data_IF_683138715743
#
_entry.id   IF_683138715743
#
_cell.length_a   1.000
_cell.length_b   1.000
_cell.length_c   1.000
_cell.angle_alpha   90.00
_cell.angle_beta   90.00
_cell.angle_gamma   90.00
#
_symmetry.space_group_name_H-M   'P 1'
#
loop_
_entity.id
_entity.type
_entity.pdbx_description
1 polymer ?
#
# COMPACT_ATOMS: atom_id res chain seq x y z
N UNK A 1 -1.01 -8.75 -27.92
CA UNK A 1 -1.31 -8.94 -26.84
C UNK A 1 -0.62 -8.21 -25.22
N UNK A 2 -1.65 -7.86 -24.43
CA UNK A 2 -0.36 -7.04 -23.38
C UNK A 2 -1.09 -8.00 -22.06
N UNK A 3 -0.17 -8.31 -21.99
CA UNK A 3 -0.37 -9.05 -20.47
C UNK A 3 -0.40 -8.54 -19.17
N UNK A 4 -0.26 -9.28 -18.06
CA UNK A 4 -0.31 -8.57 -16.63
C UNK A 4 1.44 -8.19 -16.46
N UNK A 5 2.32 -9.28 -16.52
CA UNK A 5 3.71 -9.22 -16.40
C UNK A 5 4.06 -7.87 -17.61
N UNK A 6 3.70 -7.77 -18.59
CA UNK A 6 4.01 -6.78 -19.14
C UNK A 6 3.45 -5.42 -18.44
N UNK A 7 2.61 -5.20 -18.20
CA UNK A 7 1.63 -4.06 -17.34
C UNK A 7 2.44 -3.52 -16.17
N UNK A 8 3.12 -4.75 -15.19
CA UNK A 8 3.63 -4.80 -13.89
C UNK A 8 5.00 -4.15 -14.39
N UNK A 9 5.70 -4.57 -14.93
CA UNK A 9 7.34 -4.31 -15.53
C UNK A 9 7.14 -2.68 -16.12
N UNK A 10 6.14 -2.54 -17.07
CA UNK A 10 5.86 -1.16 -17.37
C UNK A 10 5.42 0.10 -16.59
N UNK A 11 4.74 -0.68 -15.88
CA UNK A 11 4.13 0.57 -14.81
C UNK A 11 5.56 0.65 -13.72
N UNK A 12 6.31 -0.23 -13.30
CA UNK A 12 7.27 -0.50 -12.13
C UNK A 12 8.91 0.23 -13.24
N UNK A 13 8.62 -0.17 -13.82
CA UNK A 13 10.01 0.81 -14.78
C UNK A 13 9.97 2.53 -15.29
N UNK A 14 8.40 2.68 -15.52
CA UNK A 14 8.12 3.98 -16.32
C UNK A 14 6.83 4.47 -15.65
N UNK A 15 5.74 3.99 -15.83
CA UNK A 15 4.65 4.17 -15.72
C UNK A 15 4.21 4.88 -14.16
N UNK A 16 5.07 4.55 -12.96
CA UNK A 16 5.43 4.79 -11.98
C UNK A 16 5.38 6.73 -12.00
N UNK A 17 6.37 6.99 -12.60
CA UNK A 17 6.50 8.80 -13.19
C UNK A 17 5.24 9.76 -13.71
N UNK A 18 4.34 9.13 -13.97
CA UNK A 18 3.34 9.72 -14.83
C UNK A 18 2.33 10.20 -13.37
N UNK A 19 1.96 9.08 -12.43
CA UNK A 19 1.68 9.56 -10.93
C UNK A 19 2.46 10.35 -10.33
N UNK A 20 3.70 10.19 -10.06
CA UNK A 20 4.78 10.75 -10.00
C UNK A 20 4.19 12.76 -10.33
N UNK A 21 4.50 12.42 -11.51
CA UNK A 21 4.44 13.94 -12.23
C UNK A 21 3.01 14.23 -12.16
N UNK A 22 1.83 13.40 -11.81
CA UNK A 22 0.63 14.06 -10.95
C UNK A 22 0.25 14.48 -9.74
N UNK A 23 1.12 13.59 -9.21
CA UNK A 23 1.26 14.34 -8.03
C UNK A 23 1.98 15.70 -7.66
N UNK A 24 3.00 15.81 -8.10
CA UNK A 24 4.38 16.99 -8.34
C UNK A 24 2.99 17.91 -8.54
N UNK A 25 2.21 17.54 -9.61
CA UNK A 25 1.98 18.89 -10.57
C UNK A 25 0.55 19.71 -9.77
N UNK A 26 -0.01 18.80 -9.14
CA UNK A 26 -0.98 19.17 -7.46
C UNK A 26 -0.69 19.60 -6.39
N UNK A 27 0.50 19.13 -6.29
CA UNK A 27 1.50 19.85 -4.96
C UNK A 27 1.69 21.61 -5.77
N UNK A 28 1.88 21.76 -6.84
CA UNK A 28 2.24 23.37 -7.26
C UNK A 28 1.14 23.75 -7.62
N UNK A 29 -0.21 23.24 -8.03
CA UNK A 29 -1.49 23.82 -7.60
C UNK A 29 -2.05 24.32 -6.19
N UNK A 30 -2.14 23.38 -5.47
CA UNK A 30 -2.40 23.73 -4.30
C UNK A 30 -1.25 24.84 -3.38
N UNK A 31 0.11 25.21 -3.79
CA UNK A 31 0.82 25.91 -3.42
C UNK A 31 0.77 27.56 -3.95
N UNK A 32 0.38 27.49 -5.38
CA UNK A 32 0.03 28.60 -6.04
C UNK A 32 -0.87 29.58 -5.38
N UNK A 33 -1.77 29.53 -4.37
CA UNK A 33 -2.82 29.95 -3.83
C UNK A 33 -3.58 31.51 -4.55
N UNK A 34 -2.85 32.19 -4.86
CA UNK A 34 -3.32 33.50 -5.89
C UNK A 34 -3.37 33.66 -7.29
N UNK A 35 -2.79 32.76 -7.98
CA UNK A 35 -3.02 32.75 -9.44
C UNK A 35 -3.17 31.53 -9.86
N UNK A 36 -3.90 30.87 -9.19
CA UNK A 36 -5.02 29.50 -9.80
C UNK A 36 -5.79 30.00 -10.76
N UNK A 37 -6.51 30.83 -10.94
CA UNK A 37 -7.69 31.48 -11.62
C UNK A 37 -6.97 31.92 -13.30
N UNK A 38 -5.95 32.18 -13.35
CA UNK A 38 -4.98 32.15 -14.55
C UNK A 38 -4.93 31.22 -15.43
N UNK A 39 -4.33 30.06 -14.40
CA UNK A 39 -4.24 28.29 -15.19
C UNK A 39 -5.22 27.63 -15.28
N UNK A 40 -6.71 28.09 -15.09
CA UNK A 40 -7.85 27.00 -15.03
C UNK A 40 -7.77 26.05 -15.82
N UNK A 41 -7.78 26.60 -16.96
CA UNK A 41 -7.75 26.08 -18.21
C UNK A 41 -6.11 24.71 -18.68
N UNK A 42 -5.27 25.44 -18.41
CA UNK A 42 -4.15 24.33 -18.23
C UNK A 42 -4.03 23.27 -16.71
N UNK A 43 -4.83 23.55 -15.80
CA UNK A 43 -5.12 22.78 -14.75
C UNK A 43 -6.10 21.93 -14.91
N UNK A 44 -7.17 21.96 -15.68
CA UNK A 44 -8.10 20.78 -16.20
C UNK A 44 -8.11 19.92 -17.40
N UNK A 45 -6.96 20.16 -18.37
CA UNK A 45 -6.35 19.60 -19.36
C UNK A 45 -5.19 18.79 -19.00
N UNK A 46 -4.34 19.23 -17.97
CA UNK A 46 -3.47 18.40 -16.84
C UNK A 46 -4.19 17.24 -16.14
N UNK A 47 -5.21 17.35 -15.27
CA UNK A 47 -5.96 16.99 -14.84
C UNK A 47 -6.63 15.75 -15.78
N UNK A 48 -7.24 15.84 -16.50
CA UNK A 48 -8.32 15.55 -17.76
C UNK A 48 -7.20 14.63 -18.40
N UNK A 49 -6.20 14.99 -19.39
CA UNK A 49 -4.81 14.15 -19.71
C UNK A 49 -5.18 12.65 -19.04
N UNK A 50 -4.52 13.02 -17.41
CA UNK A 50 -4.16 11.83 -16.15
C UNK A 50 -5.49 11.12 -16.15
N UNK A 51 -6.62 11.90 -16.53
CA UNK A 51 -7.87 10.71 -15.90
C UNK A 51 -7.76 9.99 -17.09
N UNK A 52 -7.88 10.13 -18.59
CA UNK A 52 -7.42 9.74 -19.91
C UNK A 52 -6.83 8.63 -20.08
N UNK A 53 -5.36 8.47 -19.38
CA UNK A 53 -4.38 7.67 -19.22
C UNK A 53 -4.67 7.07 -18.25
N UNK A 54 -5.06 7.20 -17.18
CA UNK A 54 -5.43 6.38 -16.22
C UNK A 54 -6.63 5.13 -16.58
N UNK A 55 -7.52 5.78 -16.49
CA UNK A 55 -8.43 4.88 -17.17
C UNK A 55 -8.29 3.88 -18.30
N UNK A 56 -7.41 4.20 -19.06
CA UNK A 56 -6.81 3.41 -20.42
C UNK A 56 -6.12 1.93 -19.67
N UNK A 57 -4.83 3.09 -18.60
CA UNK A 57 -4.06 1.47 -17.67
C UNK A 57 -4.94 0.88 -16.90
N UNK A 58 -6.02 1.12 -16.43
CA UNK A 58 -7.25 0.61 -15.67
C UNK A 58 -7.96 -0.68 -16.29
N UNK A 59 -8.41 -0.03 -17.07
CA UNK A 59 -9.12 -1.04 -18.25
C UNK A 59 -7.98 -2.27 -18.69
N UNK A 60 -7.54 -2.22 -19.15
CA UNK A 60 -5.84 -3.09 -19.71
C UNK A 60 -5.56 -3.88 -18.21
N UNK A 61 -5.60 -3.40 -17.43
CA UNK A 61 -4.79 -4.27 -16.04
C UNK A 61 -6.12 -4.87 -15.93
N UNK A 62 -7.56 -4.28 -15.53
CA UNK A 62 -8.64 -5.33 -15.64
C UNK A 62 -8.92 -6.06 -16.34
N UNK A 63 -8.81 -6.12 -17.92
CA UNK A 63 -8.62 -6.85 -18.84
C UNK A 63 -7.69 -7.80 -18.25
N UNK A 64 -5.90 -8.03 -18.05
CA UNK A 64 -5.17 -8.96 -17.59
C UNK A 64 -5.44 -9.78 -16.37
N UNK A 65 -6.07 -8.88 -15.34
CA UNK A 65 -6.59 -9.44 -14.02
C UNK A 65 -7.74 -10.72 -14.21
N UNK A 66 -9.08 -10.39 -14.99
CA UNK A 66 -10.09 -11.04 -15.54
C UNK A 66 -9.12 -12.54 -16.02
N UNK A 67 -8.09 -12.65 -17.53
CA UNK A 67 -7.43 -13.32 -17.96
C UNK A 67 -6.56 -14.12 -16.84
N UNK A 68 -5.35 -13.31 -16.72
CA UNK A 68 -4.66 -14.35 -15.44
C UNK A 68 -4.60 -14.47 -14.19
N UNK A 69 -5.57 -13.39 -13.51
CA UNK A 69 -5.60 -13.57 -12.09
C UNK A 69 -4.68 -12.47 -11.33
N UNK A 70 -4.47 -12.88 -10.11
CA UNK A 70 -3.29 -11.89 -9.03
C UNK A 70 -2.77 -13.35 -7.95
N UNK A 71 -1.32 -12.93 -7.42
CA UNK A 71 -0.45 -11.75 -7.92
C UNK A 71 0.27 -12.51 -9.40
N UNK A 72 1.24 -11.49 -9.78
CA UNK A 72 1.51 -11.67 -11.10
C UNK A 72 2.52 -12.71 -11.09
N UNK A 73 2.93 -13.50 -12.15
CA UNK A 73 3.28 -15.24 -11.85
C UNK A 73 4.92 -14.40 -12.18
N UNK A 74 6.00 -15.31 -11.07
CA UNK A 74 7.03 -14.96 -10.56
C UNK A 74 7.52 -13.66 -10.00
N UNK A 75 6.45 -12.99 -9.78
CA UNK A 75 6.88 -11.69 -9.23
C UNK A 75 6.61 -11.87 -7.61
N UNK A 76 7.11 -10.95 -6.51
CA UNK A 76 7.45 -10.64 -5.44
C UNK A 76 6.23 -10.76 -4.99
N UNK A 77 5.50 -11.73 -3.57
CA UNK A 77 3.96 -10.80 -3.32
C UNK A 77 4.54 -10.21 -2.54
N UNK A 78 3.80 -9.83 -1.45
CA UNK A 78 3.69 -9.08 -0.18
C UNK A 78 3.86 -9.86 0.92
N UNK A 79 3.16 -11.00 0.51
CA UNK A 79 3.13 -12.27 1.45
C UNK A 79 4.73 -12.68 1.71
N UNK A 80 5.69 -12.68 1.05
CA UNK A 80 6.77 -13.22 1.10
C UNK A 80 7.86 -12.00 1.20
N UNK A 81 7.61 -10.90 1.50
CA UNK A 81 8.58 -9.74 2.17
C UNK A 81 9.30 -10.80 3.28
N UNK A 82 8.50 -10.32 4.59
CA UNK A 82 8.98 -11.01 5.46
C UNK A 82 10.21 -12.11 5.32
N UNK A 83 9.67 -13.13 4.73
CA UNK A 83 10.60 -14.36 4.77
C UNK A 83 11.76 -13.82 3.88
N UNK A 84 11.89 -13.54 2.96
CA UNK A 84 12.52 -12.88 1.59
C UNK A 84 13.56 -12.43 2.09
N UNK A 85 13.42 -10.96 2.67
CA UNK A 85 14.47 -10.36 3.21
C UNK A 85 14.34 -9.80 4.42
N UNK A 86 13.61 -10.47 5.44
CA UNK A 86 13.79 -10.10 6.61
C UNK A 86 14.71 -11.45 8.09
N UNK A 87 14.03 -12.86 7.38
CA UNK A 87 14.21 -13.76 8.17
C UNK A 87 15.40 -14.45 8.00
N UNK A 88 16.04 -14.88 6.60
CA UNK A 88 17.31 -14.46 6.40
C UNK A 88 18.62 -13.67 7.26
N UNK A 89 18.58 -12.69 7.59
CA UNK A 89 19.04 -11.33 7.94
C UNK A 89 19.41 -11.78 9.60
N UNK A 90 17.96 -12.51 10.08
CA UNK A 90 17.96 -12.37 11.75
C UNK A 90 18.58 -14.23 11.89
N UNK A 91 18.81 -14.86 11.07
CA UNK A 91 19.68 -15.99 11.50
C UNK A 91 21.10 -15.45 11.76
N UNK A 92 21.47 -14.36 11.14
CA UNK A 92 22.84 -14.39 11.39
C UNK A 92 22.86 -13.91 12.78
N UNK A 93 24.09 -13.92 13.67
CA UNK A 93 24.54 -13.73 14.75
C UNK A 93 24.62 -11.88 14.82
N UNK A 94 24.45 -11.37 16.18
CA UNK A 94 24.61 -9.82 15.92
C UNK A 94 24.27 -8.89 14.76
N UNK A 95 23.12 -9.26 14.25
CA UNK A 95 22.09 -8.55 13.47
C UNK A 95 21.42 -8.01 13.60
N UNK A 96 21.41 -6.33 13.60
CA UNK A 96 20.55 -5.27 14.09
C UNK A 96 19.41 -5.49 12.84
N UNK A 97 18.17 -5.49 12.91
CA UNK A 97 17.56 -5.19 11.25
C UNK A 97 16.35 -4.05 11.89
N UNK A 98 16.12 -3.16 11.41
CA UNK A 98 15.09 -2.03 11.39
C UNK A 98 13.87 -2.61 9.74
N UNK A 99 12.71 -2.73 10.39
CA UNK A 99 11.66 -3.01 9.35
C UNK A 99 10.56 -2.01 9.56
N UNK A 100 10.74 -1.48 8.75
CA UNK A 100 9.72 -0.31 8.28
C UNK A 100 8.29 -0.45 7.76
N UNK A 101 7.57 -0.93 8.01
CA UNK A 101 6.09 -0.66 7.64
C UNK A 101 5.39 0.10 7.46
N UNK A 102 5.36 1.19 5.93
CA UNK A 102 5.49 2.24 6.14
C UNK A 102 3.86 2.18 5.19
N UNK A 103 1.91 2.42 6.20
CA UNK A 103 1.46 2.63 5.73
C UNK A 103 0.79 3.83 4.51
N UNK A 104 0.95 3.23 3.26
CA UNK A 104 0.26 3.41 1.93
C UNK A 104 1.41 3.73 1.48
N UNK A 105 2.41 3.61 1.35
CA UNK A 105 4.10 3.99 0.64
C UNK A 105 3.58 3.67 -0.49
N UNK A 106 3.03 3.79 -1.35
CA UNK A 106 2.58 3.85 -2.53
C UNK A 106 3.67 3.90 -3.79
N UNK A 107 4.03 2.62 -5.18
CA UNK A 107 5.26 2.62 -5.47
C UNK A 107 6.02 3.82 -6.20
N UNK A 108 5.57 4.84 -6.56
CA UNK A 108 5.98 5.82 -7.03
C UNK A 108 6.37 6.96 -6.39
N UNK A 109 5.76 6.78 -4.79
CA UNK A 109 6.76 7.53 -3.49
C UNK A 109 8.15 6.64 -3.14
N UNK A 110 7.96 5.49 -3.34
CA UNK A 110 9.10 4.66 -2.79
C UNK A 110 10.47 5.09 -3.92
N UNK A 111 9.95 5.20 -5.05
CA UNK A 111 10.77 5.61 -6.41
C UNK A 111 11.10 7.23 -5.78
N UNK A 112 10.46 8.02 -5.52
CA UNK A 112 11.06 8.94 -5.26
C UNK A 112 12.15 9.18 -3.97
N UNK A 113 11.75 8.02 -3.22
CA UNK A 113 12.27 7.62 -2.01
C UNK A 113 13.37 7.50 -2.44
N UNK A 114 14.09 6.92 -2.92
CA UNK A 114 14.98 5.90 -3.58
C UNK A 114 15.87 6.98 -4.61
N UNK A 115 15.38 7.76 -4.72
CA UNK A 115 15.75 8.84 -5.54
C UNK A 115 16.91 9.70 -4.88
N UNK A 116 16.57 9.89 -3.58
CA UNK A 116 16.67 10.54 -2.52
C UNK A 116 17.91 10.15 -1.50
N UNK A 117 18.36 8.65 -1.71
CA UNK A 117 19.48 8.10 -0.96
C UNK A 117 20.70 8.89 -1.32
N UNK A 118 21.62 8.94 -0.44
CA UNK A 118 22.74 9.26 -1.31
C UNK A 118 23.64 8.36 -1.30
N UNK A 119 24.92 8.07 -2.16
CA UNK A 119 25.60 7.07 -2.83
C UNK A 119 26.17 6.44 -1.50
N UNK A 120 25.96 7.42 -0.30
CA UNK A 120 26.74 6.10 1.01
C UNK A 120 26.29 4.70 1.24
N UNK A 121 24.93 4.94 0.78
CA UNK A 121 23.52 3.66 0.82
C UNK A 121 23.38 2.68 -0.07
N UNK A 122 24.06 1.33 -0.30
CA UNK A 122 23.92 0.29 -0.75
C UNK A 122 22.37 0.08 -0.97
N UNK A 123 21.72 0.32 -1.64
CA UNK A 123 19.60 0.25 -1.75
C UNK A 123 19.88 -0.55 -2.77
N UNK A 124 18.62 -1.39 -2.10
CA UNK A 124 18.19 -2.42 -3.72
C UNK A 124 16.48 -2.16 -3.12
N UNK A 125 16.00 -2.01 -4.38
CA UNK A 125 14.66 -2.09 -4.81
C UNK A 125 13.79 -3.13 -5.38
N UNK A 126 12.65 -3.20 -4.71
CA UNK A 126 11.83 -4.48 -5.70
C UNK A 126 10.71 -4.19 -5.74
N UNK A 127 9.75 -4.30 -7.10
CA UNK A 127 7.76 -4.06 -7.22
C UNK A 127 7.79 -5.56 -6.36
N UNK A 128 6.68 -4.92 -5.60
CA UNK A 128 6.22 -5.86 -4.93
C UNK A 128 4.34 -6.00 -5.30
N UNK A 129 4.24 -7.26 -5.97
CA UNK A 129 2.27 -7.24 -5.60
C UNK A 129 1.54 -7.36 -4.50
N UNK A 130 0.89 -6.28 -4.12
CA UNK A 130 0.45 -6.03 -3.10
C UNK A 130 -0.82 -7.11 -2.66
N UNK A 131 -1.09 -7.25 -1.27
CA UNK A 131 -1.93 -8.82 -0.77
C UNK A 131 -3.35 -7.99 -0.97
N UNK A 132 -4.41 -8.67 -1.80
CA UNK A 132 -5.69 -8.18 -1.89
C UNK A 132 -6.68 -8.99 -0.82
N UNK A 133 -7.56 -8.11 -0.57
CA UNK A 133 -7.89 -6.46 -0.71
C UNK A 133 -7.20 -5.76 -0.23
N UNK A 134 -6.85 -4.67 -0.99
CA UNK A 134 -5.77 -2.99 -0.30
C UNK A 134 -5.97 -3.17 0.90
N UNK A 135 -6.43 -3.75 1.78
CA UNK A 135 -6.40 -2.88 3.41
C UNK A 135 -5.44 -3.09 4.02
N UNK A 136 -5.21 -1.92 5.19
CA UNK A 136 -4.06 -1.96 5.80
C UNK A 136 -3.99 -2.70 6.53
N UNK A 137 -4.96 -3.44 6.85
CA UNK A 137 -5.14 -4.43 8.09
C UNK A 137 -4.40 -5.95 7.23
N UNK A 138 -4.73 -5.89 5.97
CA UNK A 138 -4.52 -7.09 4.95
C UNK A 138 -3.17 -7.13 5.05
N UNK A 139 -2.35 -6.33 4.04
CA UNK A 139 -1.18 -5.68 3.96
C UNK A 139 -0.09 -5.76 4.51
N UNK A 140 -1.01 -5.32 6.05
CA UNK A 140 -0.22 -5.35 7.16
C UNK A 140 0.07 -6.65 7.95
N UNK A 141 -0.79 -7.39 7.84
CA UNK A 141 -0.56 -9.07 7.82
C UNK A 141 0.21 -9.66 7.06
N UNK A 142 0.37 -9.61 5.45
CA UNK A 142 1.01 -10.13 4.59
C UNK A 142 2.56 -9.79 5.20
N UNK A 143 2.87 -8.80 5.62
CA UNK A 143 3.95 -8.29 6.00
C UNK A 143 4.67 -8.98 6.96
N UNK A 144 4.40 -10.21 7.99
CA UNK A 144 4.57 -10.85 8.90
C UNK A 144 4.90 -12.09 8.45
N UNK A 145 5.80 -12.87 9.87
CA UNK A 145 6.67 -14.35 9.34
C UNK A 145 5.45 -14.97 9.10
N UNK A 146 5.71 -15.87 7.80
CA UNK A 146 5.19 -17.36 7.76
C UNK A 146 3.40 -17.03 6.63
N UNK A 147 3.18 -15.56 6.55
CA UNK A 147 2.16 -15.17 6.08
C UNK A 147 2.19 -15.90 4.83
N UNK A 148 3.41 -15.96 4.08
CA UNK A 148 3.08 -16.60 2.77
C UNK A 148 2.60 -17.91 3.32
N UNK A 149 0.82 -18.46 2.32
CA UNK A 149 0.62 -19.65 2.37
C UNK A 149 -0.18 -20.10 3.83
N UNK A 150 -0.17 -19.38 4.69
CA UNK A 150 -0.92 -19.13 5.60
C UNK A 150 -1.60 -18.01 5.92
N UNK A 151 -1.50 -16.73 5.74
CA UNK A 151 -2.12 -15.81 5.70
C UNK A 151 -3.64 -16.48 4.65
N UNK A 152 -4.54 -16.52 5.71
CA UNK A 152 -6.15 -16.58 5.10
C UNK A 152 -7.48 -14.99 6.04
N UNK A 153 -8.30 -15.02 5.01
CA UNK A 153 -9.47 -14.40 5.66
C UNK A 153 -10.41 -14.23 5.90
N UNK A 154 -11.17 -13.87 7.06
CA UNK A 154 -12.48 -14.25 7.64
C UNK A 154 -13.33 -12.92 7.79
N UNK A 155 -14.22 -13.15 7.52
CA UNK A 155 -15.66 -11.91 7.67
C UNK A 155 -15.68 -12.02 9.11
N UNK A 156 -15.39 -9.86 8.96
CA UNK A 156 -15.81 -9.43 10.07
C UNK A 156 -17.10 -8.65 10.37
N UNK A 157 -17.37 -7.58 11.08
CA UNK A 157 -18.39 -6.67 10.78
C UNK A 157 -18.30 -5.93 9.71
N UNK A 158 -19.08 -5.72 8.68
CA UNK A 158 -18.23 -4.88 6.59
C UNK A 158 -17.11 -5.20 6.78
N UNK A 159 -16.43 -5.71 7.45
CA UNK A 159 -14.99 -6.22 7.07
C UNK A 159 -13.66 -6.99 7.06
N UNK A 160 -12.85 -6.72 6.86
CA UNK A 160 -12.23 -8.14 7.10
C UNK A 160 -11.53 -8.86 8.32
N UNK A 161 -11.00 -9.71 8.74
CA UNK A 161 -10.10 -9.89 10.06
C UNK A 161 -9.01 -11.11 8.85
N UNK A 162 -8.07 -10.76 8.62
CA UNK A 162 -6.65 -11.54 8.69
C UNK A 162 -5.98 -11.86 9.67
N UNK A 163 -6.00 -13.69 9.12
CA UNK A 163 -5.26 -14.41 10.30
C UNK A 163 -3.90 -15.23 9.62
N UNK A 164 -3.03 -15.50 9.88
CA UNK A 164 -2.24 -16.54 9.62
C UNK A 164 -2.26 -17.34 11.31
N UNK A 165 -2.59 -18.78 10.56
CA UNK A 165 -2.90 -19.79 10.89
C UNK A 165 -4.36 -19.45 11.63
N UNK A 166 -4.41 -19.73 13.13
CA UNK A 166 -4.71 -19.31 14.33
C UNK A 166 -5.13 -18.18 14.86
N UNK A 167 -4.07 -17.48 13.72
CA UNK A 167 -3.88 -15.96 14.77
C UNK A 167 -4.29 -14.86 14.02
N UNK A 168 -5.68 -13.85 14.81
CA UNK A 168 -6.01 -12.86 14.00
C UNK A 168 -4.79 -11.97 14.20
N UNK A 169 -4.21 -11.29 13.05
CA UNK A 169 -3.64 -10.01 13.12
C UNK A 169 -4.01 -8.77 12.67
N UNK A 170 -4.78 -8.22 12.81
CA UNK A 170 -5.80 -7.04 12.59
C UNK A 170 -5.12 -5.65 13.32
N UNK A 171 -4.50 -5.61 14.14
CA UNK A 171 -3.79 -4.16 14.73
C UNK A 171 -2.19 -4.69 15.23
N UNK A 172 -1.43 -2.83 15.53
CA UNK A 172 -0.82 -3.83 15.73
C UNK A 172 0.07 -3.87 17.15
N UNK A 173 -0.78 -4.51 17.93
CA UNK A 173 -1.09 -5.34 19.23
C UNK A 173 -0.18 -6.90 18.96
N UNK A 174 -1.53 -7.22 18.19
CA UNK A 174 -1.56 -8.50 17.96
C UNK A 174 -0.48 -8.80 16.40
N UNK A 175 0.17 -7.98 15.93
CA UNK A 175 1.47 -8.15 14.71
C UNK A 175 2.51 -8.27 15.97
N UNK A 176 2.66 -7.29 17.03
CA UNK A 176 4.15 -7.47 17.58
C UNK A 176 3.66 -9.14 18.72
N UNK A 177 2.74 -9.23 19.25
CA UNK A 177 2.29 -10.76 19.90
C UNK A 177 2.84 -11.66 19.20
N UNK A 178 2.28 -11.84 17.86
CA UNK A 178 2.42 -12.88 16.67
C UNK A 178 4.40 -12.71 16.72
N UNK A 179 4.81 -11.73 16.17
CA UNK A 179 6.15 -11.77 15.74
C UNK A 179 7.09 -12.18 17.22
N UNK A 180 6.62 -12.18 18.41
CA UNK A 180 7.11 -12.70 19.49
C UNK A 180 7.01 -13.93 20.20
N UNK A 181 5.71 -14.42 19.85
CA UNK A 181 5.69 -15.91 19.30
C UNK A 181 6.98 -16.70 19.10
N UNK A 182 7.35 -15.64 17.74
CA UNK A 182 8.09 -16.57 16.71
C UNK A 182 9.74 -16.34 17.45
N UNK A 183 10.22 -15.32 17.86
CA UNK A 183 11.25 -14.43 17.96
C UNK A 183 11.44 -14.23 19.22
N UNK A 184 10.92 -14.15 20.15
CA UNK A 184 10.70 -14.02 21.69
C UNK A 184 10.88 -12.86 21.91
N UNK A 185 11.90 -12.30 23.17
CA UNK A 185 12.08 -10.53 23.13
C UNK A 185 13.39 -10.20 22.36
N UNK A 186 13.97 -10.82 21.32
CA UNK A 186 14.13 -9.79 19.83
C UNK A 186 13.83 -8.98 19.37
N UNK A 187 12.62 -8.35 19.81
CA UNK A 187 11.61 -7.72 18.69
C UNK A 187 10.63 -6.85 19.63
N UNK A 188 11.34 -5.56 19.11
CA UNK A 188 10.29 -4.24 19.52
C UNK A 188 10.05 -3.79 18.28
N UNK A 189 8.39 -2.61 19.26
CA UNK A 189 7.69 -2.13 18.20
C UNK A 189 7.54 -0.99 18.53
N UNK A 190 8.00 0.46 17.07
CA UNK A 190 7.95 1.41 17.65
C UNK A 190 6.95 2.56 16.71
N UNK A 191 6.98 3.31 16.81
CA UNK A 191 6.22 4.64 16.00
C UNK A 191 7.69 5.57 15.40
N UNK A 192 7.59 5.28 14.05
CA UNK A 192 8.10 6.39 13.18
C UNK A 192 8.38 7.99 13.56
N UNK A 193 7.10 8.22 13.86
CA UNK A 193 7.30 9.39 15.19
C UNK A 193 7.99 9.82 16.00
N UNK A 194 8.37 8.54 16.62
CA UNK A 194 8.51 8.31 18.22
C UNK A 194 10.62 8.26 17.84
N UNK A 195 10.74 7.69 17.18
CA UNK A 195 11.86 7.55 16.85
C UNK A 195 13.23 8.61 16.99
N UNK A 196 13.02 9.97 16.31
CA UNK A 196 13.61 10.82 17.19
C UNK A 196 13.91 10.58 18.35
N UNK A 197 12.92 10.76 19.47
CA UNK A 197 13.58 10.84 20.78
C UNK A 197 14.16 9.67 21.23
N UNK A 198 14.15 8.35 20.74
CA UNK A 198 14.26 7.01 21.55
C UNK A 198 15.93 6.98 21.33
N UNK A 199 17.07 6.50 22.23
CA UNK A 199 17.74 6.48 22.63
C UNK A 199 18.39 4.64 22.69
N UNK A 200 19.27 4.43 22.61
CA UNK A 200 20.37 3.03 22.58
C UNK A 200 19.47 2.62 24.14
N UNK A 201 19.64 3.39 25.37
CA UNK A 201 19.22 3.01 26.79
C UNK A 201 17.47 2.39 26.65
N UNK A 202 16.45 3.04 25.71
CA UNK A 202 15.36 2.63 25.56
C UNK A 202 15.13 1.40 24.91
N UNK A 203 16.09 0.65 24.01
CA UNK A 203 16.09 -0.36 23.48
C UNK A 203 16.55 -1.57 24.42
N UNK A 204 16.35 -3.03 24.76
CA UNK A 204 16.88 -3.80 25.27
C UNK A 204 17.73 -4.36 24.58
N UNK A 205 19.07 -4.88 25.22
CA UNK A 205 20.39 -5.22 24.51
C UNK A 205 19.66 -6.98 23.35
N UNK A 206 18.91 -7.32 23.95
CA UNK A 206 18.15 -8.52 23.18
C UNK A 206 17.87 -8.08 21.72
N UNK A 207 17.28 -7.32 21.62
CA UNK A 207 16.44 -6.22 20.23
C UNK A 207 17.62 -6.47 19.23
N UNK A 208 17.07 -7.53 18.03
CA UNK A 208 17.75 -7.71 16.68
C UNK A 208 16.68 -7.48 15.41
N UNK A 209 15.80 -7.14 16.07
CA UNK A 209 14.25 -6.80 15.11
C UNK A 209 13.97 -5.57 15.80
N UNK A 210 13.69 -4.61 15.39
CA UNK A 210 13.10 -3.26 15.51
C UNK A 210 11.86 -3.26 14.47
N UNK A 211 10.72 -3.86 14.72
CA UNK A 211 9.30 -3.00 13.57
C UNK A 211 8.97 -1.71 14.24
N UNK A 212 9.19 -0.93 12.87
CA UNK A 212 8.35 0.50 12.78
C UNK A 212 7.71 0.39 12.27
N UNK A 213 6.43 1.05 12.47
CA UNK A 213 5.05 1.38 12.27
C UNK A 213 5.05 2.93 11.40
N UNK A 214 4.65 3.56 10.42
CA UNK A 214 4.32 5.09 9.84
C UNK A 214 3.04 4.73 9.68
N UNK A 215 2.06 5.41 9.88
CA UNK A 215 0.66 5.74 9.39
C UNK A 215 0.12 6.67 8.64
N UNK A 216 0.73 7.81 7.94
CA UNK A 216 0.90 9.40 8.51
C UNK A 216 0.45 9.76 7.14
N UNK A 217 0.85 8.96 5.73
CA UNK A 217 0.98 8.93 4.61
C UNK A 217 -1.11 8.52 4.74
N UNK A 218 -1.22 7.68 4.81
CA UNK A 218 -2.86 6.86 5.07
C UNK A 218 -3.82 8.45 5.75
N UNK A 219 -3.29 8.37 7.00
CA UNK A 219 -4.21 9.36 7.56
C UNK A 219 -3.94 10.61 7.25
N UNK A 220 -3.08 11.18 6.58
CA UNK A 220 -3.65 12.49 5.95
C UNK A 220 -3.89 12.39 4.86
N UNK A 221 -4.09 11.34 3.78
CA UNK A 221 -4.73 11.48 3.03
C UNK A 221 -6.68 11.31 3.00
N UNK A 222 -6.40 10.18 4.51
CA UNK A 222 -8.34 10.09 4.59
C UNK A 222 -8.67 11.25 5.19
N UNK A 223 -7.84 12.22 6.39
CA UNK A 223 -8.32 13.41 6.90
C UNK A 223 -8.62 14.66 6.00
N UNK A 224 -7.54 14.73 5.09
CA UNK A 224 -7.51 15.98 4.59
C UNK A 224 -6.88 15.82 3.18
N UNK A 225 -7.63 14.99 2.04
CA UNK A 225 -7.29 14.89 0.48
C UNK A 225 -6.51 15.54 -0.20
N UNK A 226 -7.16 16.51 -0.36
CA UNK A 226 -7.24 17.99 -1.46
C UNK A 226 -5.90 18.50 -1.11
N UNK A 227 -4.70 18.18 0.71
CA UNK A 227 -4.16 18.78 0.92
C UNK A 227 -3.03 17.82 0.90
N UNK A 228 -3.01 16.14 0.64
CA UNK A 228 -2.07 15.71 1.03
C UNK A 228 -0.95 15.67 0.27
N UNK A 229 -0.95 16.00 -0.97
CA UNK A 229 0.39 16.41 -1.60
C UNK A 229 1.33 17.22 -0.67
N UNK A 230 0.25 18.43 -0.19
CA UNK A 230 1.50 18.82 0.84
C UNK A 230 2.47 18.55 2.17
N UNK A 231 1.52 17.59 2.84
CA UNK A 231 2.23 16.57 3.83
C UNK A 231 3.23 15.40 3.19
N UNK A 232 2.97 15.16 1.95
CA UNK A 232 3.85 13.70 1.96
C UNK A 232 5.44 14.82 1.76
N UNK A 233 5.46 15.68 1.12
CA UNK A 233 6.97 15.58 1.15
C UNK A 233 7.45 15.78 2.58
N UNK A 234 7.12 15.49 3.39
CA UNK A 234 7.56 16.16 4.87
C UNK A 234 7.74 14.93 5.69
N UNK A 235 6.76 14.09 5.18
CA UNK A 235 6.63 12.45 5.46
C UNK A 235 7.61 12.02 4.86
N UNK A 236 7.85 11.60 3.64
CA UNK A 236 9.38 11.33 3.08
C UNK A 236 10.49 12.21 3.74
N UNK A 237 10.82 13.07 4.46
CA UNK A 237 11.68 13.89 5.42
C UNK A 237 11.83 12.90 6.52
N UNK A 238 10.83 12.58 6.96
CA UNK A 238 10.82 11.97 8.81
C UNK A 238 11.08 10.58 7.91
N UNK A 239 10.84 9.72 7.04
CA UNK A 239 11.40 8.33 6.42
C UNK A 239 13.60 8.36 7.22
N UNK A 240 13.67 9.34 6.61
CA UNK A 240 14.96 9.76 6.40
C UNK A 240 15.12 9.71 7.71
N UNK A 241 14.88 10.86 8.66
CA UNK A 241 15.45 11.07 10.06
C UNK A 241 15.10 10.02 10.69
N UNK A 242 13.71 8.74 10.66
CA UNK A 242 14.25 8.18 10.48
C UNK A 242 15.29 7.28 11.09
N UNK A 243 15.44 7.13 9.09
CA UNK A 243 16.82 6.04 8.83
C UNK A 243 18.39 6.14 9.56
N UNK A 244 18.30 7.55 9.61
CA UNK A 244 19.64 8.41 10.59
C UNK A 244 19.81 8.13 12.37
N UNK A 245 18.56 7.77 12.28
CA UNK A 245 18.45 7.51 13.63
C UNK A 245 18.08 6.19 13.89
N UNK A 246 17.95 5.24 12.94
CA UNK A 246 18.19 3.57 13.04
C UNK A 246 19.75 3.55 13.14
N UNK A 247 20.52 4.11 12.63
CA UNK A 247 21.68 4.13 12.29
C UNK A 247 22.24 4.40 13.34
N UNK A 248 22.64 5.41 14.25
CA UNK A 248 22.80 5.71 15.35
C UNK A 248 22.13 4.76 16.89
N UNK A 249 21.18 3.98 16.36
CA UNK A 249 20.77 3.25 17.51
C UNK A 249 21.69 1.57 16.78
N UNK A 250 22.45 1.49 16.28
CA UNK A 250 23.29 0.22 15.35
C UNK A 250 22.17 -0.26 14.55
N UNK A 251 21.16 -0.12 14.10
CA UNK A 251 20.48 -0.90 12.90
C UNK A 251 21.20 -0.78 11.47
N UNK A 252 22.02 -1.66 11.34
CA UNK A 252 22.39 -1.40 10.12
C UNK A 252 21.61 -1.78 8.81
N UNK A 253 21.29 -2.92 8.72
CA UNK A 253 19.99 -3.75 7.71
C UNK A 253 18.57 -2.26 7.98
N UNK A 254 18.19 -1.86 6.92
CA UNK A 254 16.56 -1.48 7.29
C UNK A 254 15.82 -1.81 5.78
N UNK A 255 15.06 -2.09 6.32
CA UNK A 255 14.25 -3.06 5.12
C UNK A 255 12.80 -2.07 5.56
N UNK A 256 12.56 -1.40 4.29
CA UNK A 256 10.85 -0.54 3.95
C UNK A 256 10.08 -1.22 3.28
N UNK A 257 9.08 -1.59 3.77
CA UNK A 257 7.86 -2.29 3.13
C UNK A 257 6.92 -1.66 2.98
N UNK A 258 5.56 -1.62 2.43
CA UNK A 258 4.44 -1.18 2.42
C UNK A 258 3.33 -2.02 2.41
N UNK A 259 2.30 -2.02 3.22
CA UNK A 259 0.95 -2.81 2.86
C UNK A 259 -0.34 -2.56 1.60
N UNK A 260 0.07 -1.22 1.05
CA UNK A 260 -0.26 -1.17 0.37
C UNK A 260 -0.05 0.16 -0.61
N UNK A 261 -0.75 0.69 -2.05
CA UNK A 261 -1.01 1.66 -2.63
C UNK A 261 -2.29 2.45 -1.94
N UNK A 262 -2.63 4.06 -2.94
CA UNK A 262 -3.29 4.50 -2.92
C UNK A 262 -4.02 5.29 -3.65
N UNK A 263 -5.29 5.67 -4.17
CA UNK A 263 -5.62 6.41 -5.35
C UNK A 263 -5.85 8.02 -4.71
N UNK A 264 -5.40 9.04 -5.38
CA UNK A 264 -5.55 10.32 -4.74
C UNK A 264 -6.21 11.02 -6.00
N UNK A 265 -7.51 11.37 -5.98
CA UNK A 265 -7.95 12.70 -6.40
C UNK A 265 -8.37 13.43 -6.06
N UNK A 266 -8.44 14.65 -6.95
CA UNK A 266 -8.63 16.01 -6.16
C UNK A 266 -10.00 16.75 -6.38
N UNK A 267 -10.80 15.86 -7.86
CA UNK A 267 -12.54 16.47 -7.97
C UNK A 267 -12.52 15.38 -8.17
N UNK A 268 -14.55 14.77 -7.72
CA UNK A 268 -15.15 14.07 -8.79
C UNK A 268 -15.88 14.27 -9.53
N UNK A 269 -15.89 13.53 -10.64
CA UNK A 269 -16.19 13.47 -11.94
C UNK A 269 -17.48 12.67 -12.46
N UNK A 270 -18.42 13.24 -12.92
CA UNK A 270 -19.34 12.28 -13.57
C UNK A 270 -18.52 10.83 -13.98
N UNK A 271 -18.99 9.94 -12.97
CA UNK A 271 -18.13 8.66 -13.61
C UNK A 271 -17.54 8.14 -12.31
N UNK A 272 -16.74 9.33 -11.21
CA UNK A 272 -15.97 9.01 -10.33
C UNK A 272 -17.02 8.37 -9.21
N UNK A 273 -17.80 8.07 -9.46
CA UNK A 273 -18.77 7.08 -8.48
C UNK A 273 -19.24 5.93 -9.29
N UNK A 274 -19.27 4.93 -8.60
CA UNK A 274 -18.78 3.68 -9.42
C UNK A 274 -20.82 3.22 -8.85
N UNK A 275 -21.92 2.51 -9.06
CA UNK A 275 -22.86 2.09 -9.33
C UNK A 275 -22.72 1.03 -8.17
N UNK A 276 -22.94 0.99 -6.93
CA UNK A 276 -22.95 -0.46 -6.20
C UNK A 276 -23.82 -1.65 -6.69
N UNK A 277 -23.41 -2.78 -6.66
CA UNK A 277 -24.27 -3.34 -7.37
C UNK A 277 -25.08 -3.96 -6.22
N UNK A 278 -25.91 -4.92 -6.34
CA UNK A 278 -26.95 -5.57 -5.06
C UNK A 278 -26.18 -6.80 -4.89
N UNK A 279 -26.51 -7.31 -3.99
CA UNK A 279 -26.19 -8.69 -2.94
C UNK A 279 -25.73 -8.57 -1.56
N UNK A 280 -25.64 -9.76 -0.82
CA UNK A 280 -24.99 -9.73 0.32
C UNK A 280 -23.68 -9.93 0.45
N UNK A 281 -23.52 -8.52 0.98
CA UNK A 281 -22.29 -7.76 0.88
C UNK A 281 -21.82 -8.40 2.45
N UNK A 282 -20.57 -9.43 2.84
CA UNK A 282 -19.86 -9.49 4.36
C UNK A 282 -19.01 -8.31 4.14
N UNK A 283 -18.60 -7.75 3.62
CA UNK A 283 -17.52 -6.67 3.37
C UNK A 283 -17.95 -5.80 2.55
N UNK A 284 -17.84 -4.54 2.58
CA UNK A 284 -18.15 -2.92 2.34
C UNK A 284 -17.09 -2.12 2.59
N UNK A 285 -16.68 -2.17 1.53
CA UNK A 285 -15.49 -0.39 1.14
C UNK A 285 -16.04 -0.10 0.08
N UNK A 286 -14.97 1.66 0.24
CA UNK A 286 -15.35 1.98 -0.82
C UNK A 286 -15.04 1.58 -2.12
N UNK A 287 -14.12 0.96 -2.57
CA UNK A 287 -13.52 0.36 -3.75
C UNK A 287 -13.28 -1.47 -3.68
N UNK A 288 -14.33 -1.96 -2.84
CA UNK A 288 -14.53 -2.92 -3.20
C UNK A 288 -15.19 -4.15 -2.03
N UNK A 289 -16.04 -5.06 -2.50
CA UNK A 289 -17.30 -5.87 -2.22
C UNK A 289 -16.95 -7.15 -1.73
N UNK A 290 -16.79 -7.80 -0.09
CA UNK A 290 -16.95 -9.55 -0.68
C UNK A 290 -18.00 -10.01 -0.36
N UNK A 291 -18.28 -11.29 -0.86
CA UNK A 291 -20.14 -11.45 -0.11
C UNK A 291 -20.73 -12.44 -1.51
N UNK A 292 -21.60 -12.41 -1.26
CA UNK A 292 -22.65 -13.15 -2.65
C UNK A 292 -23.85 -11.97 -3.41
N UNK A 293 -23.03 -11.90 -4.89
CA UNK A 293 -23.80 -10.81 -5.37
C UNK A 293 -22.80 -11.26 -7.02
N UNK A 294 -23.50 -10.53 -8.02
CA UNK A 294 -23.17 -10.19 -9.30
C UNK A 294 -22.59 -8.56 -9.41
N UNK A 295 -21.62 -9.06 -10.94
CA UNK A 295 -20.72 -7.48 -11.46
C UNK A 295 -22.57 -6.71 -11.95
N UNK A 296 -21.97 -5.15 -12.22
CA UNK A 296 -23.00 -4.96 -13.04
C UNK A 296 -22.05 -4.16 -14.29
N UNK A 297 -21.95 -3.19 -15.49
CA UNK A 297 -21.47 -2.48 -15.85
C UNK A 297 -20.34 -2.04 -15.81
N UNK A 298 -20.65 -1.31 -14.44
CA UNK A 298 -19.06 -0.60 -14.00
C UNK A 298 -18.63 -1.52 -13.02
N UNK A 299 -18.89 -2.50 -12.56
CA UNK A 299 -17.73 -3.21 -12.25
C UNK A 299 -17.41 -4.58 -12.59
N UNK A 300 -16.50 -5.26 -11.86
CA UNK A 300 -16.07 -7.38 -12.39
C UNK A 300 -16.63 -7.55 -10.91
N UNK A 301 -16.97 -9.16 -11.17
CA UNK A 301 -16.67 -10.11 -10.05
C UNK A 301 -15.72 -10.89 -10.31
N UNK A 302 -15.00 -11.22 -9.82
CA UNK A 302 -13.84 -11.70 -9.24
C UNK A 302 -13.63 -12.99 -8.52
N UNK A 303 -13.10 -13.96 -8.76
CA UNK A 303 -13.44 -15.42 -7.44
C UNK A 303 -12.27 -15.21 -6.43
N UNK A 304 -12.17 -15.04 -5.37
CA UNK A 304 -11.10 -14.51 -4.43
C UNK A 304 -9.90 -15.52 -4.38
N UNK A 305 -10.40 -16.86 -4.94
CA UNK A 305 -8.78 -17.30 -5.09
C UNK A 305 -8.33 -17.33 -6.24
N UNK A 306 -8.99 -16.26 -7.44
CA UNK A 306 -7.88 -16.69 -8.96
C UNK A 306 -7.37 -15.20 -8.43
N UNK A 307 -7.48 -14.10 -7.22
CA UNK A 307 -6.56 -13.24 -6.91
C UNK A 307 -6.20 -12.91 -5.38
N UNK A 308 -5.67 -14.51 -5.42
CA UNK A 308 -4.75 -14.89 -4.33
C UNK A 308 -5.59 -14.27 -3.07
N UNK A 309 -7.02 -14.15 -2.63
CA UNK A 309 -7.99 -13.60 -1.35
C UNK A 309 -7.80 -14.95 -1.13
N UNK A 310 -7.14 -15.81 0.02
CA UNK A 310 -7.74 -16.41 0.85
C UNK A 310 -8.98 -16.58 1.64
N UNK A 311 -10.60 -17.01 1.13
CA UNK A 311 -11.28 -16.47 2.18
C UNK A 311 -12.64 -17.11 1.45
N UNK A 312 -13.60 -17.26 2.31
CA UNK A 312 -14.66 -18.15 2.22
C UNK A 312 -15.33 -17.02 1.73
N UNK A 313 -14.91 -16.31 0.69
CA UNK A 313 -16.36 -15.64 0.02
C UNK A 313 -16.63 -16.09 -1.19
N UNK A 314 -17.91 -15.96 -1.93
CA UNK A 314 -18.30 -16.13 -3.07
C UNK A 314 -17.65 -15.40 -4.08
N UNK A 315 -17.60 -14.31 -4.12
CA UNK A 315 -17.25 -13.35 -4.86
C UNK A 315 -16.17 -12.19 -4.28
N UNK A 316 -15.24 -11.82 -5.11
CA UNK A 316 -14.71 -10.60 -4.82
C UNK A 316 -15.44 -9.08 -5.91
N UNK A 317 -15.96 -8.02 -5.56
CA UNK A 317 -16.35 -7.06 -6.60
C UNK A 317 -15.12 -6.20 -6.13
N UNK A 318 -14.70 -5.16 -7.35
CA UNK A 318 -14.26 -4.49 -7.33
C UNK A 318 -15.06 -3.56 -8.50
N UNK A 319 -14.87 -1.96 -8.78
CA UNK A 319 -15.06 -0.92 -9.84
C UNK A 319 -14.37 -1.77 -10.54
N UNK A 320 -14.44 -1.19 -12.35
CA UNK A 320 -13.60 -0.95 -13.29
C UNK A 320 -12.69 -0.32 -13.62
N UNK A 321 -13.33 1.02 -12.93
CA UNK A 321 -12.29 2.37 -13.02
C UNK A 321 -11.90 2.80 -12.08
N UNK A 322 -11.00 3.51 -11.53
CA UNK A 322 -10.22 4.18 -10.44
C UNK A 322 -11.60 5.28 -9.47
N UNK A 323 -12.46 4.83 -9.77
CA UNK A 323 -13.30 5.19 -9.01
C UNK A 323 -13.99 4.23 -7.68
N UNK A 324 -15.49 4.84 -7.08
CA UNK A 324 -15.37 4.19 -5.73
C UNK A 324 -16.85 4.11 -5.51
N UNK A 325 -17.61 3.35 -4.97
CA UNK A 325 -18.62 2.85 -5.04
C UNK A 325 -19.58 4.28 -3.79
N UNK A 326 -18.89 5.36 -3.22
CA UNK A 326 -18.97 6.17 -2.66
C UNK A 326 -18.89 7.44 -2.72
N UNK A 327 -19.77 8.35 -2.91
CA UNK A 327 -19.74 10.07 -3.42
C UNK A 327 -18.98 10.42 -1.66
N UNK A 328 -17.80 11.71 -2.32
CA UNK A 328 -16.88 12.44 -1.86
C UNK A 328 -15.67 12.10 -1.46
N UNK A 329 -15.68 10.76 -1.74
CA UNK A 329 -14.19 9.54 -1.22
C UNK A 329 -12.84 10.54 -2.51
N UNK A 330 -12.37 11.06 -1.94
CA UNK A 330 -11.15 11.72 -3.07
C UNK A 330 -10.13 10.71 -2.23
N UNK A 331 -9.91 10.26 -1.44
CA UNK A 331 -8.78 9.45 -1.14
C UNK A 331 -9.07 8.19 -1.16
N UNK A 332 -8.82 6.88 -1.33
CA UNK A 332 -9.12 5.88 -1.48
C UNK A 332 -7.93 4.57 -1.81
N UNK A 333 -8.20 3.31 -0.91
CA UNK A 333 -7.72 2.00 -1.15
C UNK A 333 -8.52 1.30 -1.26
N UNK A 334 -8.06 -0.35 -1.02
CA UNK A 334 -8.97 -1.23 -0.81
C UNK A 334 -9.51 -1.92 -1.83
N UNK A 335 -8.99 -1.67 -3.31
CA UNK A 335 -9.60 -1.79 -4.66
C UNK A 335 -8.18 -2.93 -5.05
N UNK A 336 -8.24 -2.46 -6.42
CA UNK A 336 -7.90 -3.14 -7.70
C UNK A 336 -7.49 -2.59 -8.85
N UNK A 337 -6.09 -1.65 -8.42
CA UNK A 337 -5.49 -1.11 -9.75
C UNK A 337 -3.77 -1.20 -9.49
N UNK A 338 -3.07 -1.04 -10.71
CA UNK A 338 -1.52 -0.61 -10.37
C UNK A 338 -1.00 0.24 -9.06
N UNK A 339 -2.04 1.46 -9.17
CA UNK A 339 -1.47 2.27 -7.90
C UNK A 339 -2.17 1.74 -6.57
N UNK A 340 -2.57 0.74 -6.69
CA UNK A 340 -2.59 0.42 -4.92
C UNK A 340 -2.32 -1.03 -4.64
#
# INVERSE_FOLDING_TARGET
DISLSSLFSLYSSRFYRIDKLKRDFEYAVVDLSEEVELLEEVIDNSRKSYRVFADRMQQQFIGCIQSEGWPVVAEIRNTQVFNRFVAPLLEKKNNKIAFLMVDALRYELAMELLERFPDSYHVEHYAVCAQLPTLTAVGMASLMPDADGKLNIEAGDKTVIPKIGPHSITNPKERLSYIRAVYGDRCELFNLEDLPRKKKKHLKDTVELLLIKSTEIDRVGEMIPGKAALFIQDLIKDIFKGIDKLKRLEFKRIIIATDHGFILQYEQEPGSVVPKPDGDWAVEKPRCLLGRGAANPGTVALNPADVGIKANFPSYIVPKTLGTFQKGVLYSHQGLSLQE
#
